data_IF_707324230759
#
_entry.id   IF_707324230759
#
_cell.length_a   1.000
_cell.length_b   1.000
_cell.length_c   1.000
_cell.angle_alpha   90.00
_cell.angle_beta   90.00
_cell.angle_gamma   90.00
#
_symmetry.space_group_name_H-M   'P 1'
#
loop_
_entity.id
_entity.type
_entity.pdbx_description
1 polymer ?
#
# COMPACT_ATOMS: atom_id res chain seq x y z
N UNK A 1 1.03 -20.25 15.99
CA UNK A 1 1.40 -20.80 14.55
C UNK A 1 2.54 -21.21 14.06
N UNK A 2 2.98 -22.84 14.24
CA UNK A 2 4.51 -23.00 14.17
C UNK A 2 4.98 -22.97 12.54
N UNK A 3 5.51 -21.60 12.22
CA UNK A 3 6.63 -21.16 11.05
C UNK A 3 7.31 -22.67 10.28
N UNK A 4 7.99 -22.60 11.31
CA UNK A 4 9.39 -23.54 10.97
C UNK A 4 8.46 -24.72 10.56
N UNK A 5 7.02 -25.71 10.40
CA UNK A 5 6.83 -26.55 10.50
C UNK A 5 6.26 -26.25 8.88
N UNK A 6 5.46 -25.08 8.88
CA UNK A 6 4.25 -24.80 7.85
C UNK A 6 5.69 -24.16 6.36
N UNK A 7 6.95 -23.73 7.05
CA UNK A 7 8.17 -23.46 5.95
C UNK A 7 8.71 -25.10 5.64
N UNK A 8 8.91 -26.03 6.04
CA UNK A 8 9.29 -26.96 6.32
C UNK A 8 8.17 -27.73 4.83
N UNK A 9 6.90 -27.99 5.39
CA UNK A 9 6.12 -28.31 4.61
C UNK A 9 5.93 -27.60 2.96
N UNK A 10 5.87 -26.22 2.74
CA UNK A 10 5.85 -25.62 1.46
C UNK A 10 7.18 -26.08 0.53
N UNK A 11 8.94 -26.27 1.38
CA UNK A 11 9.75 -26.44 1.04
C UNK A 11 9.89 -27.66 0.54
N UNK A 12 8.98 -28.62 1.12
CA UNK A 12 9.02 -30.07 0.53
C UNK A 12 8.06 -30.75 -0.54
N UNK A 13 7.37 -29.36 -0.43
CA UNK A 13 6.05 -29.82 -1.92
C UNK A 13 5.11 -30.77 -0.76
N UNK A 14 5.52 -31.09 0.26
CA UNK A 14 4.50 -32.26 1.03
C UNK A 14 3.77 -31.21 2.01
N UNK A 15 2.49 -30.56 1.75
CA UNK A 15 1.75 -30.01 2.23
C UNK A 15 0.43 -30.75 2.69
N UNK A 16 0.40 -31.61 4.46
CA UNK A 16 -0.77 -31.90 4.24
C UNK A 16 -2.45 -31.21 4.35
N UNK A 17 -2.94 -31.79 4.09
CA UNK A 17 -4.31 -31.54 3.38
C UNK A 17 -4.85 -30.92 4.94
N UNK A 18 -4.92 -31.39 6.12
CA UNK A 18 -5.32 -30.61 7.25
C UNK A 18 -4.85 -29.35 7.60
N UNK A 19 -3.23 -29.80 7.34
CA UNK A 19 -2.88 -28.07 7.38
C UNK A 19 -3.04 -27.20 7.00
N UNK A 20 -3.34 -27.42 5.40
CA UNK A 20 -3.92 -26.68 4.62
C UNK A 20 -4.85 -26.14 4.35
N UNK A 21 -6.24 -26.62 5.01
CA UNK A 21 -7.04 -26.47 5.27
C UNK A 21 -7.79 -25.27 6.30
N UNK A 22 -6.94 -25.41 7.34
CA UNK A 22 -6.36 -24.57 9.01
C UNK A 22 -5.93 -23.75 8.31
N UNK A 23 -4.75 -23.50 7.80
CA UNK A 23 -4.23 -22.62 7.44
C UNK A 23 -4.86 -21.34 6.50
N UNK A 24 -5.62 -21.76 5.84
CA UNK A 24 -7.28 -21.55 4.95
C UNK A 24 -7.94 -20.55 5.42
N UNK A 25 -8.65 -21.07 6.57
CA UNK A 25 -9.55 -21.19 7.51
C UNK A 25 -8.74 -19.74 8.46
N UNK A 26 -7.67 -20.13 8.87
CA UNK A 26 -6.98 -19.50 10.32
C UNK A 26 -6.65 -17.94 9.81
N UNK A 27 -6.28 -18.02 8.64
CA UNK A 27 -5.29 -16.69 8.26
C UNK A 27 -6.13 -16.25 7.06
N UNK A 28 -5.89 -14.60 6.51
CA UNK A 28 -6.25 -13.96 5.76
C UNK A 28 -5.58 -13.61 4.39
N UNK A 29 -6.81 -12.97 3.79
CA UNK A 29 -6.93 -12.67 2.45
C UNK A 29 -6.29 -11.24 2.01
N UNK A 30 -5.93 -11.37 0.90
CA UNK A 30 -5.41 -10.07 0.00
C UNK A 30 -6.40 -10.30 -1.50
N UNK A 31 -6.87 -9.50 -1.57
CA UNK A 31 -7.48 -9.55 -3.05
C UNK A 31 -7.33 -8.54 -3.55
N UNK A 32 -6.44 -8.52 -4.87
CA UNK A 32 -6.30 -6.95 -5.80
C UNK A 32 -7.34 -7.55 -7.08
N UNK A 33 -8.36 -6.96 -7.33
CA UNK A 33 -9.31 -7.03 -8.60
C UNK A 33 -8.31 -5.39 -9.60
N UNK A 34 -8.59 -6.33 -11.13
CA UNK A 34 -8.41 -5.61 -12.20
C UNK A 34 -6.80 -5.21 -12.06
N UNK A 35 -5.84 -5.81 -11.56
CA UNK A 35 -4.52 -5.34 -11.78
C UNK A 35 -3.71 -6.09 -12.77
N UNK A 36 -3.15 -4.85 -13.42
CA UNK A 36 -2.48 -5.64 -14.48
C UNK A 36 -1.50 -6.40 -14.41
N UNK A 37 -1.06 -7.49 -15.04
CA UNK A 37 0.13 -8.30 -15.13
C UNK A 37 1.29 -7.01 -15.66
N UNK A 38 2.15 -7.90 -15.30
CA UNK A 38 3.71 -7.03 -15.52
C UNK A 38 4.16 -6.44 -14.05
N UNK A 39 3.58 -5.66 -13.73
CA UNK A 39 3.54 -4.95 -12.32
C UNK A 39 4.37 -5.95 -11.29
N UNK A 40 5.48 -5.50 -10.69
CA UNK A 40 5.98 -6.15 -9.63
C UNK A 40 4.52 -5.66 -8.01
N UNK A 41 4.74 -6.86 -7.72
CA UNK A 41 3.93 -7.28 -6.30
C UNK A 41 4.93 -7.58 -5.16
N UNK A 42 4.72 -7.09 -4.27
CA UNK A 42 5.39 -7.42 -2.81
C UNK A 42 4.64 -7.53 -1.51
N UNK A 43 5.22 -8.57 -0.84
CA UNK A 43 4.77 -8.65 0.36
C UNK A 43 6.08 -8.41 1.26
N UNK A 44 6.07 -7.88 2.46
CA UNK A 44 7.38 -8.19 3.35
C UNK A 44 8.67 -8.09 2.66
N UNK A 45 9.42 -9.26 2.79
CA UNK A 45 10.70 -9.77 2.08
C UNK A 45 10.39 -10.18 0.85
N UNK A 46 9.61 -10.31 0.11
CA UNK A 46 8.91 -11.46 -0.93
C UNK A 46 8.09 -10.32 -1.88
N UNK A 47 9.04 -10.12 -3.17
CA UNK A 47 8.48 -9.55 -4.73
C UNK A 47 7.92 -10.56 -5.89
N UNK A 48 7.73 -10.35 -6.84
CA UNK A 48 7.16 -11.00 -7.72
C UNK A 48 6.53 -10.07 -8.97
N UNK A 49 6.86 -10.57 -10.43
CA UNK A 49 6.39 -9.85 -11.12
C UNK A 49 4.35 -10.43 -11.38
N UNK A 50 3.72 -9.86 -11.47
CA UNK A 50 2.35 -10.46 -12.10
C UNK A 50 1.57 -10.97 -13.14
N UNK A 51 1.31 -12.03 -12.96
CA UNK A 51 0.51 -12.57 -14.09
C UNK A 51 -0.74 -12.35 -14.04
N UNK A 52 -1.06 -12.76 -15.31
CA UNK A 52 -2.66 -12.37 -15.94
C UNK A 52 -3.99 -12.97 -15.48
N UNK A 53 -3.48 -14.04 -14.70
CA UNK A 53 -4.52 -14.77 -13.75
C UNK A 53 -4.70 -13.84 -12.00
N UNK A 54 -3.66 -13.50 -11.85
CA UNK A 54 -2.79 -12.91 -10.11
C UNK A 54 -4.47 -12.29 -10.02
N UNK A 55 -4.66 -12.83 -8.87
CA UNK A 55 -6.07 -12.26 -7.85
C UNK A 55 -5.44 -11.95 -6.26
N UNK A 56 -4.36 -12.04 -5.94
CA UNK A 56 -3.67 -11.40 -4.87
C UNK A 56 -3.33 -12.50 -3.79
N UNK A 57 -3.14 -12.66 -2.30
CA UNK A 57 -2.09 -13.65 -1.58
C UNK A 57 -3.83 -13.77 -0.86
N UNK A 58 -2.92 -15.26 -0.17
CA UNK A 58 -3.87 -16.22 0.91
C UNK A 58 -2.93 -16.78 1.60
N UNK A 59 -3.46 -17.13 3.00
CA UNK A 59 -3.14 -17.56 3.84
C UNK A 59 -2.07 -16.83 4.91
N UNK A 60 -2.22 -15.46 4.92
CA UNK A 60 -1.51 -14.21 5.09
C UNK A 60 -2.20 -14.45 6.78
N UNK A 61 -0.56 -14.66 7.88
CA UNK A 61 -0.41 -14.43 9.13
C UNK A 61 -1.09 -13.75 9.63
N UNK A 62 -2.01 -13.53 10.71
CA UNK A 62 -2.24 -12.64 11.78
C UNK A 62 -0.98 -11.86 12.08
N UNK A 63 -1.05 -10.27 12.20
CA UNK A 63 -0.05 -9.53 12.40
C UNK A 63 -0.24 -8.24 11.46
N UNK A 64 1.30 -7.51 11.27
CA UNK A 64 1.23 -6.31 10.37
C UNK A 64 2.14 -6.80 9.50
N UNK A 65 1.52 -6.60 8.01
CA UNK A 65 1.95 -7.06 6.97
C UNK A 65 2.08 -5.41 6.09
N UNK A 66 3.44 -5.62 5.01
CA UNK A 66 3.36 -4.44 4.69
C UNK A 66 3.41 -5.02 3.03
N UNK A 67 2.55 -4.16 2.30
CA UNK A 67 2.03 -4.71 1.00
C UNK A 67 2.73 -3.81 0.09
N UNK A 68 3.29 -3.26 -1.10
CA UNK A 68 3.58 -2.69 -2.71
C UNK A 68 3.49 -3.21 -4.10
N UNK A 69 3.04 -2.16 -4.88
CA UNK A 69 3.11 -2.55 -5.98
C UNK A 69 4.09 -1.56 -6.40
N UNK A 70 4.93 -1.65 -7.62
CA UNK A 70 5.57 -1.00 -8.20
C UNK A 70 5.24 -0.99 -9.76
N UNK A 71 6.13 -0.23 -10.40
CA UNK A 71 5.96 -0.47 -12.14
C UNK A 71 7.62 -0.20 -12.64
N UNK A 72 7.97 -0.16 -12.86
CA UNK A 72 9.59 -0.62 -13.79
C UNK A 72 10.17 1.18 -13.31
N UNK A 73 9.45 2.24 -13.85
CA UNK A 73 9.37 3.60 -13.87
C UNK A 73 8.62 4.43 -12.98
N UNK A 74 7.74 4.10 -12.23
CA UNK A 74 7.01 4.50 -11.17
C UNK A 74 7.53 4.57 -9.62
N UNK A 75 7.58 5.08 -9.23
CA UNK A 75 7.67 5.17 -7.85
C UNK A 75 6.92 4.07 -6.85
N UNK A 76 7.16 3.39 -5.78
CA UNK A 76 6.73 2.08 -5.62
C UNK A 76 5.42 2.65 -4.10
N UNK A 77 4.71 2.17 -4.34
CA UNK A 77 3.59 2.30 -3.64
C UNK A 77 2.80 1.13 -2.72
N UNK A 78 2.57 1.56 -1.40
CA UNK A 78 2.92 0.07 -0.78
C UNK A 78 1.68 0.90 1.10
N UNK A 79 1.38 0.03 1.33
CA UNK A 79 0.65 0.20 2.72
C UNK A 79 1.14 -0.65 3.84
N UNK A 80 0.64 -0.51 4.86
CA UNK A 80 0.84 -1.35 5.97
C UNK A 80 -0.70 -1.60 6.41
N UNK A 81 -1.03 -3.28 6.74
CA UNK A 81 -2.42 -3.68 7.18
C UNK A 81 -1.63 -4.78 8.59
N UNK A 82 -2.56 -4.62 9.60
CA UNK A 82 -2.52 -5.60 10.22
C UNK A 82 -3.82 -6.78 10.05
N UNK A 83 -3.64 -8.00 9.92
CA UNK A 83 -4.30 -8.86 9.40
C UNK A 83 -4.73 -9.56 10.96
N UNK A 84 -6.41 -9.74 10.85
CA UNK A 84 -6.98 -10.57 11.88
C UNK A 84 -7.26 -12.24 10.90
N UNK A 85 -7.38 -12.93 11.79
CA UNK A 85 -7.54 -13.97 11.31
C UNK A 85 -8.95 -14.37 10.60
N UNK A 86 -9.04 -15.06 9.66
CA UNK A 86 -9.79 -15.30 8.60
C UNK A 86 -10.49 -13.72 7.99
N UNK A 87 -9.55 -12.99 7.79
CA UNK A 87 -9.71 -11.31 7.40
C UNK A 87 -9.77 -11.43 6.13
N UNK A 88 -10.61 -10.65 5.29
CA UNK A 88 -10.55 -10.36 3.40
C UNK A 88 -9.91 -9.03 3.38
N UNK A 89 -9.33 -8.40 2.91
CA UNK A 89 -8.75 -7.03 2.66
C UNK A 89 -9.16 -7.05 1.28
N UNK A 90 -10.08 -6.19 0.14
CA UNK A 90 -10.54 -6.46 -0.63
C UNK A 90 -9.79 -4.70 -1.06
N UNK A 91 -8.94 -4.81 -2.43
CA UNK A 91 -8.29 -3.63 -3.39
C UNK A 91 -8.96 -3.63 -4.46
N UNK A 92 -9.17 -2.79 -5.66
CA UNK A 92 -9.18 -2.63 -7.09
C UNK A 92 -8.11 -1.42 -7.34
N UNK A 93 -7.76 -2.36 -8.45
CA UNK A 93 -6.90 -1.32 -8.90
C UNK A 93 -7.40 -0.63 -10.43
N UNK A 94 -7.45 1.04 -9.93
CA UNK A 94 -7.81 1.95 -11.19
C UNK A 94 -6.76 2.26 -11.67
N UNK A 95 -6.82 2.03 -13.36
CA UNK A 95 -6.05 1.90 -14.42
C UNK A 95 -5.63 3.19 -14.59
N UNK A 96 -6.70 4.41 -14.20
CA UNK A 96 -6.43 5.63 -14.58
C UNK A 96 -5.62 6.83 -13.89
N UNK A 97 -5.67 6.10 -12.43
CA UNK A 97 -4.58 6.88 -11.71
C UNK A 97 -3.34 6.24 -10.76
N UNK A 98 -3.39 4.97 -12.06
CA UNK A 98 -2.44 4.01 -11.58
C UNK A 98 -1.81 4.07 -9.83
N UNK A 99 -3.36 3.50 -9.14
CA UNK A 99 -3.45 2.91 -7.77
C UNK A 99 -5.14 2.50 -7.29
N UNK A 100 -4.77 2.55 -6.37
CA UNK A 100 -5.97 1.82 -5.52
C UNK A 100 -7.25 2.47 -5.22
N UNK A 101 -8.40 2.31 -5.77
CA UNK A 101 -9.53 2.70 -6.17
C UNK A 101 -10.22 2.84 -4.40
N UNK A 102 -10.93 3.83 -4.53
CA UNK A 102 -11.98 4.00 -2.68
C UNK A 102 -13.68 3.00 -2.68
N UNK A 103 -13.63 2.83 -4.65
CA UNK A 103 -15.05 2.11 -4.62
C UNK A 103 -15.75 0.99 -4.06
N UNK A 104 -14.27 0.19 -3.84
CA UNK A 104 -14.90 -1.60 -3.92
C UNK A 104 -15.38 -2.06 -2.78
N UNK A 105 -14.62 -1.56 -1.33
CA UNK A 105 -14.31 -1.76 -0.20
C UNK A 105 -15.73 -2.31 0.83
N UNK A 106 -17.18 -2.40 -0.11
CA UNK A 106 -17.95 -3.08 0.72
C UNK A 106 -18.21 -4.26 1.55
N UNK A 107 -18.81 -3.99 2.72
CA UNK A 107 -19.04 -5.13 3.25
C UNK A 107 -19.86 -6.68 2.27
N UNK A 108 -20.97 -6.14 1.41
CA UNK A 108 -21.42 -6.90 0.88
C UNK A 108 -20.70 -7.67 -0.71
N UNK A 109 -19.69 -6.60 -0.87
CA UNK A 109 -18.77 -7.25 -2.14
C UNK A 109 -17.75 -7.92 -0.93
N UNK A 110 -17.47 -7.73 -0.29
CA UNK A 110 -16.56 -9.07 0.73
C UNK A 110 -17.21 -10.23 1.07
N UNK A 111 -18.09 -9.82 1.52
CA UNK A 111 -19.46 -10.98 1.80
C UNK A 111 -19.52 -11.93 0.22
N UNK A 112 -19.77 -11.58 -0.88
CA UNK A 112 -19.73 -12.07 -1.94
C UNK A 112 -18.35 -13.09 -2.03
N UNK A 113 -17.67 -11.89 -2.05
CA UNK A 113 -16.15 -13.05 -2.33
C UNK A 113 -15.56 -13.93 -1.02
N UNK A 114 -16.13 -13.50 -0.46
CA UNK A 114 -15.83 -14.72 0.73
C UNK A 114 -16.67 -16.20 0.43
N UNK A 115 -17.67 -16.08 -0.02
CA UNK A 115 -18.50 -17.30 -0.90
C UNK A 115 -17.90 -17.76 -2.29
N UNK A 116 -17.16 -16.96 -2.59
CA UNK A 116 -16.48 -17.50 -3.72
C UNK A 116 -14.70 -17.62 -3.83
N UNK A 117 -14.54 -17.50 -2.36
CA UNK A 117 -12.70 -17.89 -2.22
C UNK A 117 -12.66 -18.90 -2.80
N UNK A 118 -13.32 -20.34 -2.78
CA UNK A 118 -12.66 -21.36 -3.37
C UNK A 118 -12.72 -21.62 -4.83
N UNK A 119 -13.17 -20.82 -5.45
CA UNK A 119 -13.22 -20.69 -6.63
C UNK A 119 -12.10 -20.06 -7.35
N UNK A 120 -11.47 -19.05 -6.87
CA UNK A 120 -10.77 -17.92 -6.99
C UNK A 120 -9.08 -18.04 -6.32
N UNK A 121 -9.21 -19.47 -5.44
CA UNK A 121 -8.23 -20.13 -4.78
C UNK A 121 -6.77 -20.26 -6.02
N UNK A 122 -7.02 -20.82 -6.65
CA UNK A 122 -5.85 -21.11 -8.36
C UNK A 122 -5.43 -20.07 -8.75
N UNK A 123 -6.21 -18.50 -8.49
CA UNK A 123 -5.80 -17.12 -9.08
C UNK A 123 -4.82 -16.40 -7.89
N UNK A 124 -4.96 -17.43 -6.33
CA UNK A 124 -4.06 -16.75 -5.20
C UNK A 124 -2.75 -17.28 -4.94
N UNK A 125 -1.93 -16.20 -4.92
CA UNK A 125 -0.50 -17.11 -4.68
C UNK A 125 -0.37 -17.52 -2.35
N UNK A 126 0.06 -18.11 -2.28
CA UNK A 126 0.14 -18.73 -1.20
C UNK A 126 1.25 -17.36 -0.79
N UNK A 127 1.43 -17.21 0.97
CA UNK A 127 1.82 -15.92 1.71
C UNK A 127 3.37 -16.51 1.70
N UNK A 128 4.83 -16.01 1.65
CA UNK A 128 5.97 -16.65 1.56
C UNK A 128 6.17 -16.89 3.19
N UNK A 129 5.77 -18.04 3.64
CA UNK A 129 6.33 -18.40 5.06
C UNK A 129 7.68 -18.42 4.92
N UNK A 130 8.78 -18.97 4.06
CA UNK A 130 10.11 -19.17 4.16
C UNK A 130 11.02 -17.88 4.43
N UNK A 131 10.07 -16.46 4.32
CA UNK A 131 10.63 -15.29 5.01
C UNK A 131 9.72 -14.68 6.21
N UNK A 132 8.70 -15.25 6.61
CA UNK A 132 7.91 -15.10 7.50
C UNK A 132 8.57 -14.58 8.79
N UNK A 133 9.47 -15.52 9.08
CA UNK A 133 10.33 -15.18 11.12
C UNK A 133 11.19 -14.06 10.54
N UNK A 134 11.82 -13.53 9.82
CA UNK A 134 12.38 -12.34 9.19
C UNK A 134 11.86 -10.67 9.85
N UNK A 135 10.12 -11.27 9.04
CA UNK A 135 9.87 -10.42 8.78
C UNK A 135 8.81 -9.92 10.03
N UNK A 136 8.75 -11.49 11.09
CA UNK A 136 8.70 -10.76 12.27
C UNK A 136 8.93 -10.59 13.47
N UNK A 137 10.68 -10.49 12.91
CA UNK A 137 11.54 -10.13 13.89
C UNK A 137 12.20 -8.59 13.77
N UNK A 138 11.43 -8.17 12.43
CA UNK A 138 11.72 -6.97 12.10
C UNK A 138 10.72 -6.17 12.39
N UNK A 139 9.27 -6.71 12.58
CA UNK A 139 8.32 -5.79 12.90
C UNK A 139 7.34 -6.26 14.32
N UNK A 140 8.54 -6.85 15.19
CA UNK A 140 8.06 -7.39 16.25
C UNK A 140 7.04 -6.11 17.32
N UNK A 141 7.69 -5.09 17.17
CA UNK A 141 6.97 -4.08 17.93
C UNK A 141 6.01 -3.30 17.24
N UNK A 142 5.99 -3.34 15.84
CA UNK A 142 4.96 -2.59 15.20
C UNK A 142 3.15 -3.37 15.23
N UNK A 143 2.74 -2.56 16.24
CA UNK A 143 1.35 -2.66 16.19
C UNK A 143 0.09 -2.23 15.38
N UNK A 144 -0.99 -2.61 15.74
CA UNK A 144 -2.08 -2.38 14.86
C UNK A 144 -2.38 -0.75 15.32
N UNK A 145 -2.08 -0.18 16.83
CA UNK A 145 -2.32 1.54 17.21
C UNK A 145 -1.32 2.15 16.31
N UNK A 146 -0.05 1.42 16.41
CA UNK A 146 1.31 2.44 15.31
C UNK A 146 0.96 2.26 13.99
N UNK A 147 0.37 1.28 13.08
CA UNK A 147 -0.05 1.51 12.35
C UNK A 147 -1.06 2.51 11.83
N UNK A 148 -2.07 2.29 12.83
CA UNK A 148 -3.25 2.96 12.39
C UNK A 148 -2.57 5.15 13.01
N UNK A 149 -1.82 5.21 13.70
CA UNK A 149 -1.56 6.33 14.09
C UNK A 149 -0.37 6.95 13.39
N UNK A 150 0.17 5.58 12.54
CA UNK A 150 1.39 6.26 11.45
C UNK A 150 0.96 6.39 9.68
N UNK A 151 -0.60 5.92 9.78
CA UNK A 151 -1.01 5.87 8.33
C UNK A 151 -1.29 7.08 7.96
N UNK A 152 -0.64 7.52 6.68
CA UNK A 152 -0.97 8.43 6.07
C UNK A 152 -2.22 8.90 5.83
N UNK A 153 -2.70 10.42 5.24
CA UNK A 153 -4.33 10.70 5.47
C UNK A 153 -4.97 9.98 4.07
N UNK A 154 -3.95 10.18 3.23
CA UNK A 154 -4.36 9.69 1.81
C UNK A 154 -5.04 8.37 1.67
N UNK A 155 -5.42 7.95 0.56
CA UNK A 155 -6.41 7.54 0.18
C UNK A 155 -6.12 5.81 0.05
N UNK A 156 -6.29 5.12 1.05
CA UNK A 156 -6.23 3.79 2.09
C UNK A 156 -4.58 3.56 2.65
N UNK A 157 -4.08 5.31 3.01
CA UNK A 157 -2.84 5.25 3.90
C UNK A 157 -1.83 4.96 3.41
N UNK A 158 -1.50 5.32 1.66
CA UNK A 158 -0.62 4.94 0.75
C UNK A 158 0.44 5.38 0.92
N UNK A 159 1.70 4.32 1.14
CA UNK A 159 3.04 5.09 1.62
C UNK A 159 3.84 4.74 -0.13
N UNK A 160 4.23 5.93 -0.55
CA UNK A 160 4.96 6.06 -1.59
C UNK A 160 6.27 6.45 -1.61
N UNK A 161 7.46 5.86 -2.18
CA UNK A 161 8.68 5.99 -2.59
C UNK A 161 9.08 7.61 -3.25
N UNK A 162 8.06 8.31 -3.82
CA UNK A 162 8.31 9.99 -3.84
C UNK A 162 6.91 10.67 -3.44
N UNK A 163 7.05 11.11 -2.61
CA UNK A 163 5.70 11.80 -1.81
C UNK A 163 5.26 13.02 -3.22
N UNK A 164 4.21 12.89 -3.35
CA UNK A 164 3.30 13.87 -3.74
C UNK A 164 3.49 15.13 -3.24
N UNK A 165 4.11 16.47 -4.10
CA UNK A 165 4.81 17.81 -3.99
C UNK A 165 3.89 18.36 -4.23
N UNK A 166 3.61 20.05 -3.45
CA UNK A 166 2.56 21.07 -4.16
C UNK A 166 4.13 22.12 -3.86
N UNK A 167 4.04 22.86 -4.84
CA UNK A 167 4.58 24.28 -5.24
C UNK A 167 4.18 24.93 -3.81
N UNK A 168 4.88 25.89 -3.48
CA UNK A 168 4.44 27.24 -2.74
C UNK A 168 3.53 28.13 -3.52
N UNK A 169 3.41 27.96 -5.24
CA UNK A 169 2.81 28.94 -5.76
C UNK A 169 1.55 28.26 -5.84
N UNK A 170 1.62 27.09 -5.83
CA UNK A 170 -0.03 26.03 -5.98
C UNK A 170 -0.26 26.29 -4.38
N UNK A 171 -0.13 26.12 -3.38
CA UNK A 171 -0.85 26.88 -2.34
C UNK A 171 -1.17 28.06 -1.96
N UNK A 172 -0.31 29.01 -2.56
CA UNK A 172 -1.14 30.51 -2.89
C UNK A 172 -1.98 30.79 -3.62
N UNK A 173 -2.05 30.12 -4.71
CA UNK A 173 -3.21 29.98 -5.57
C UNK A 173 -4.71 29.49 -5.00
N UNK A 174 -4.42 27.99 -4.24
CA UNK A 174 -5.48 27.33 -3.82
C UNK A 174 -5.93 28.45 -2.70
N UNK A 175 -5.33 29.67 -1.84
CA UNK A 175 -5.87 30.24 -0.97
C UNK A 175 -6.51 31.49 -1.94
N UNK A 176 -6.22 31.94 -2.98
CA UNK A 176 -7.03 32.94 -4.05
C UNK A 176 -8.06 32.51 -4.66
N UNK A 177 -8.80 33.16 -4.95
CA UNK A 177 -10.33 33.11 -5.58
C UNK A 177 -10.13 33.24 -7.18
N UNK A 178 -8.82 33.75 -7.56
CA UNK A 178 -8.44 33.87 -8.99
C UNK A 178 -6.75 32.96 -8.82
N UNK A 179 -6.71 32.00 -9.28
CA UNK A 179 -5.55 31.46 -9.24
C UNK A 179 -4.89 32.22 -10.81
N UNK A 180 -5.04 32.62 -11.63
CA UNK A 180 -4.71 33.57 -13.05
C UNK A 180 -3.58 34.18 -12.31
N UNK A 181 -3.78 35.02 -11.23
CA UNK A 181 -3.05 35.52 -10.67
C UNK A 181 -1.60 35.27 -10.51
N UNK A 182 -1.24 34.46 -9.80
CA UNK A 182 0.06 33.49 -9.93
C UNK A 182 0.39 32.61 -10.36
N UNK A 183 0.04 32.15 -11.75
CA UNK A 183 0.40 31.38 -12.97
C UNK A 183 0.33 32.22 -13.96
N UNK A 184 -0.23 32.98 -14.29
CA UNK A 184 -0.13 33.65 -16.20
C UNK A 184 0.37 34.95 -15.68
N UNK A 185 0.93 35.26 -17.19
CA UNK A 185 1.72 36.67 -17.32
C UNK A 185 0.79 37.28 -18.05
N UNK A 186 -0.27 38.34 -18.11
CA UNK A 186 -0.49 38.86 -18.84
C UNK A 186 -0.24 40.51 -18.51
N UNK A 187 -1.68 41.33 -19.56
CA UNK A 187 -0.91 42.76 -19.34
C UNK A 187 -1.23 43.91 -18.08
N UNK A 188 -2.36 42.59 -17.55
CA UNK A 188 -3.00 43.45 -16.11
C UNK A 188 -1.96 42.52 -14.84
N UNK A 189 -1.06 41.59 -15.23
CA UNK A 189 -0.06 41.09 -14.12
C UNK A 189 0.98 40.65 -15.08
N UNK A 190 2.24 41.72 -15.14
CA UNK A 190 3.07 41.71 -15.71
C UNK A 190 4.35 40.30 -15.13
N UNK A 191 4.11 40.24 -13.74
CA UNK A 191 5.25 39.85 -13.29
C UNK A 191 4.92 38.37 -12.42
N UNK A 192 5.45 37.39 -12.79
CA UNK A 192 5.29 35.76 -12.23
C UNK A 192 5.43 35.72 -10.69
N UNK A 193 4.80 35.42 -10.18
CA UNK A 193 5.25 34.85 -8.58
C UNK A 193 6.19 33.87 -8.74
N UNK A 194 7.28 33.43 -8.02
CA UNK A 194 8.00 32.77 -8.12
C UNK A 194 8.64 32.23 -6.83
N UNK A 195 8.45 31.38 -6.06
CA UNK A 195 9.04 31.20 -4.91
C UNK A 195 10.29 30.51 -4.69
N UNK A 196 11.27 30.99 -4.88
CA UNK A 196 12.83 30.52 -5.13
C UNK A 196 13.71 29.73 -3.53
N UNK A 197 14.17 28.69 -3.02
CA UNK A 197 15.03 29.23 -2.16
C UNK A 197 16.47 29.77 -2.60
N UNK A 198 17.51 29.82 -2.08
CA UNK A 198 18.91 30.33 -1.88
C UNK A 198 19.32 29.68 -3.31
N UNK A 199 19.19 28.42 -3.82
CA UNK A 199 19.91 28.41 -4.90
C UNK A 199 18.98 28.44 -6.69
N UNK A 200 18.06 29.19 -6.18
CA UNK A 200 16.80 29.25 -7.24
C UNK A 200 15.81 28.51 -7.59
N UNK A 201 15.99 27.31 -6.80
CA UNK A 201 15.17 26.08 -7.20
C UNK A 201 13.46 26.40 -6.08
N UNK A 202 12.50 25.75 -6.91
CA UNK A 202 11.20 26.01 -6.60
C UNK A 202 11.28 25.31 -5.09
N UNK A 203 10.53 26.11 -3.83
CA UNK A 203 9.57 25.36 -3.09
C UNK A 203 9.36 24.72 -2.93
N UNK A 204 9.43 23.33 -2.83
CA UNK A 204 8.48 22.08 -2.56
C UNK A 204 8.27 21.53 -1.37
N UNK A 205 6.97 21.20 -0.88
CA UNK A 205 6.49 20.66 -0.15
C UNK A 205 5.54 19.49 -0.04
N UNK A 206 5.44 18.71 0.66
CA UNK A 206 4.53 17.50 0.67
C UNK A 206 3.38 17.91 0.72
N UNK A 207 2.19 17.11 -0.62
CA UNK A 207 1.05 17.31 -0.38
C UNK A 207 0.41 16.92 0.90
N UNK A 208 -0.20 17.63 1.50
CA UNK A 208 -1.47 17.23 2.74
C UNK A 208 -1.91 15.92 2.58
N UNK A 209 -1.89 14.93 3.87
CA UNK A 209 -1.80 13.85 3.63
C UNK A 209 -1.18 12.43 2.91
N UNK A 210 -0.21 12.95 2.42
CA UNK A 210 0.89 12.41 1.62
C UNK A 210 2.50 11.80 3.01
N UNK A 211 2.00 12.87 3.72
CA UNK A 211 3.02 12.45 4.90
C UNK A 211 2.51 11.94 5.59
N UNK A 212 3.92 10.99 6.28
CA UNK A 212 3.58 9.76 7.45
C UNK A 212 3.71 10.65 9.09
N UNK A 213 2.72 10.32 9.54
CA UNK A 213 2.59 11.65 10.67
C UNK A 213 3.70 11.41 12.04
N UNK A 214 5.03 11.38 11.64
CA UNK A 214 6.49 10.54 12.95
C UNK A 214 5.42 11.33 14.01
N UNK A 215 6.14 11.07 15.27
CA UNK A 215 6.56 11.93 16.15
C UNK A 215 7.81 13.00 16.34
N UNK A 216 7.50 13.65 16.20
CA UNK A 216 8.77 14.86 16.25
C UNK A 216 10.11 14.36 16.92
N UNK A 217 10.94 14.54 16.95
CA UNK A 217 12.32 13.97 17.56
C UNK A 217 12.30 15.68 18.22
N UNK A 218 12.49 14.70 19.64
CA UNK A 218 12.83 16.26 20.51
C UNK A 218 14.42 16.68 20.18
N UNK A 219 14.38 18.26 20.09
CA UNK A 219 15.48 18.74 20.05
C UNK A 219 16.41 18.23 21.55
N UNK A 220 17.55 18.22 21.41
CA UNK A 220 18.47 17.77 22.66
C UNK A 220 19.21 18.99 22.93
N UNK A 221 18.85 19.13 24.39
CA UNK A 221 19.70 20.78 25.06
C UNK A 221 20.64 20.94 24.64
#
# INVERSE_FOLDING_TARGET
MDIEKIKKAMANDEMPQELAQKLFTDNGFLIIQNCPAGLEFGVDYKSWTLADKFLGLKLIPPGVHYFFISTEKAPRIGFFKCFKGNEIHLLQWDKQTESFSEKLASKENTERLKANLQNIDRNLAAYPFSTAQNWIQLSNFINEKTVERLKPKNVHGLITGQPETVTKEEELAAELNDKSKVFNVDREHPDRVRFQDSAGLPIMKVKEGFEIPFTKIPDVP
#
